data_IF_156974861743
#
_entry.id   IF_156974861743
#
_cell.length_a   1.000
_cell.length_b   1.000
_cell.length_c   1.000
_cell.angle_alpha   90.00
_cell.angle_beta   90.00
_cell.angle_gamma   90.00
#
_symmetry.space_group_name_H-M   'P 1'
#
loop_
_entity.id
_entity.type
_entity.pdbx_description
1 polymer ?
#
# COMPACT_ATOMS: atom_id res chain seq x y z
N UNK A 1 6.81 -11.72 18.26
CA UNK A 1 5.62 -12.54 17.43
C UNK A 1 6.55 -13.24 15.84
N UNK A 2 6.38 -14.21 15.63
CA UNK A 2 7.17 -14.65 14.24
C UNK A 2 6.00 -14.36 13.15
N UNK A 3 6.90 -14.26 12.12
CA UNK A 3 6.37 -13.96 10.25
C UNK A 3 5.29 -14.52 10.41
N UNK A 4 5.28 -16.07 10.59
CA UNK A 4 3.77 -16.74 10.17
C UNK A 4 3.04 -16.10 10.64
N UNK A 5 2.91 -15.94 12.34
CA UNK A 5 1.69 -15.51 13.24
C UNK A 5 1.71 -14.32 12.64
N UNK A 6 2.70 -13.39 12.61
CA UNK A 6 2.68 -11.99 11.95
C UNK A 6 1.83 -11.79 10.78
N UNK A 7 1.97 -12.59 9.98
CA UNK A 7 1.46 -12.42 8.57
C UNK A 7 -0.55 -12.77 8.93
N UNK A 8 -0.63 -14.18 9.58
CA UNK A 8 -2.38 -14.08 9.28
C UNK A 8 -2.37 -12.96 10.76
N UNK A 9 -2.28 -12.67 11.38
CA UNK A 9 -2.91 -11.11 12.32
C UNK A 9 -2.95 -10.35 11.09
N UNK A 10 -1.73 -9.66 10.12
CA UNK A 10 -2.07 -8.61 9.40
C UNK A 10 -2.97 -9.09 8.36
N UNK A 11 -3.33 -10.52 7.61
CA UNK A 11 -3.38 -10.67 6.56
C UNK A 11 -2.69 -9.98 5.42
N UNK A 12 -2.04 -10.14 5.29
CA UNK A 12 -0.64 -10.20 3.98
C UNK A 12 0.41 -11.91 4.27
N UNK A 13 0.93 -11.60 2.90
CA UNK A 13 1.40 -12.85 2.90
C UNK A 13 2.99 -12.90 3.40
N UNK A 14 3.95 -13.61 3.88
CA UNK A 14 5.05 -13.94 4.40
C UNK A 14 5.94 -13.34 3.13
N UNK A 15 5.28 -13.27 1.98
CA UNK A 15 6.27 -13.19 0.84
C UNK A 15 6.55 -11.46 1.01
N UNK A 16 5.58 -10.51 1.22
CA UNK A 16 5.14 -9.83 1.48
C UNK A 16 5.87 -8.75 2.83
N UNK A 17 5.65 -9.59 3.57
CA UNK A 17 6.35 -9.14 4.72
C UNK A 17 7.89 -9.17 4.41
N UNK A 18 8.49 -10.45 3.42
CA UNK A 18 9.96 -10.28 3.09
C UNK A 18 10.12 -9.20 2.18
N UNK A 19 9.62 -9.11 1.32
CA UNK A 19 9.62 -8.16 0.52
C UNK A 19 9.77 -6.82 1.16
N UNK A 20 8.89 -6.22 2.13
CA UNK A 20 9.15 -5.34 3.02
C UNK A 20 10.03 -4.83 3.79
N UNK A 21 10.64 -5.80 4.25
CA UNK A 21 11.67 -5.74 4.87
C UNK A 21 12.78 -5.29 3.83
N UNK A 22 12.97 -6.29 2.94
CA UNK A 22 13.95 -5.87 1.88
C UNK A 22 13.93 -4.47 1.00
N UNK A 23 12.85 -3.59 1.47
CA UNK A 23 12.53 -2.73 0.92
C UNK A 23 12.97 -1.39 1.49
N UNK A 24 13.09 -2.03 3.19
CA UNK A 24 12.95 -1.23 4.60
C UNK A 24 11.77 -0.50 4.73
N UNK A 25 10.35 -0.76 4.15
CA UNK A 25 9.40 -0.47 4.79
C UNK A 25 8.73 -0.57 6.30
N UNK A 26 8.97 -2.31 6.00
CA UNK A 26 8.63 -2.57 7.40
C UNK A 26 9.90 -3.89 8.36
N UNK A 27 10.38 -3.50 8.90
CA UNK A 27 11.50 -4.72 9.26
C UNK A 27 11.19 -4.56 10.51
N UNK A 28 11.79 -6.21 10.89
CA UNK A 28 11.04 -7.10 11.73
C UNK A 28 12.05 -6.17 13.33
N UNK A 29 11.22 -6.53 14.50
CA UNK A 29 11.69 -5.57 15.70
C UNK A 29 13.62 -6.17 15.70
N UNK A 30 13.21 -7.63 15.57
CA UNK A 30 14.97 -8.62 15.74
C UNK A 30 14.66 -9.54 14.65
N UNK A 31 16.04 -9.45 14.68
CA UNK A 31 16.39 -11.03 13.86
C UNK A 31 17.65 -11.89 14.18
N UNK A 32 16.90 -13.07 14.26
CA UNK A 32 18.21 -13.95 14.94
C UNK A 32 19.05 -14.35 14.54
N UNK A 33 20.24 -13.81 14.30
CA UNK A 33 21.57 -14.07 14.17
C UNK A 33 21.89 -15.50 13.45
N UNK A 34 21.64 -16.53 14.38
CA UNK A 34 22.13 -17.68 14.00
C UNK A 34 21.04 -18.51 12.99
N UNK A 35 19.70 -18.26 12.92
CA UNK A 35 18.78 -19.14 12.20
C UNK A 35 18.12 -18.16 11.16
N UNK A 36 18.34 -16.67 11.15
CA UNK A 36 18.00 -15.74 10.52
C UNK A 36 16.15 -15.67 10.60
N UNK A 37 15.85 -15.95 12.00
CA UNK A 37 14.17 -16.16 12.14
C UNK A 37 14.06 -14.51 12.51
N UNK A 38 12.63 -13.85 11.85
CA UNK A 38 12.47 -12.48 12.18
C UNK A 38 11.27 -12.56 13.73
N UNK A 39 11.57 -11.80 14.73
CA UNK A 39 10.57 -11.45 15.32
C UNK A 39 9.96 -10.13 15.29
N UNK A 40 8.74 -10.23 15.54
CA UNK A 40 7.84 -9.17 14.84
C UNK A 40 6.68 -8.76 16.19
N UNK A 41 6.60 -7.15 16.82
CA UNK A 41 6.12 -6.52 17.64
C UNK A 41 5.04 -5.72 17.81
N UNK A 42 4.74 -5.09 18.89
CA UNK A 42 3.83 -4.22 19.23
C UNK A 42 3.60 -3.25 18.14
N UNK A 43 4.89 -2.35 18.31
CA UNK A 43 5.33 -1.56 16.79
C UNK A 43 5.54 -1.66 15.55
N UNK A 44 6.33 -3.42 15.19
CA UNK A 44 5.82 -3.74 13.86
C UNK A 44 4.44 -3.47 13.28
N UNK A 45 3.27 -4.18 14.53
CA UNK A 45 2.17 -3.97 14.27
C UNK A 45 1.20 -2.48 14.16
N UNK A 46 1.86 -1.58 14.83
CA UNK A 46 1.18 -0.24 14.85
C UNK A 46 1.96 0.16 13.21
N UNK A 47 3.40 0.15 12.97
CA UNK A 47 3.87 0.16 11.72
C UNK A 47 2.94 -0.26 10.13
N UNK A 48 2.42 -1.40 10.40
CA UNK A 48 1.99 -2.31 9.92
C UNK A 48 0.72 -2.05 9.28
N UNK A 49 -0.12 -1.39 10.79
CA UNK A 49 -1.44 -0.76 10.08
C UNK A 49 -1.30 0.44 9.45
N UNK A 50 -0.34 1.20 9.61
CA UNK A 50 -0.81 2.56 8.77
C UNK A 50 -0.35 2.30 7.23
N UNK A 51 1.02 1.32 7.38
CA UNK A 51 1.10 0.84 5.56
C UNK A 51 -0.42 0.48 4.88
N UNK A 52 -1.13 -0.35 5.79
CA UNK A 52 -2.34 -0.72 5.57
C UNK A 52 -3.35 -0.02 4.93
N UNK A 53 -3.90 1.07 5.88
CA UNK A 53 -4.47 2.45 5.70
C UNK A 53 -3.82 2.96 4.61
N UNK A 54 -2.43 3.30 4.10
CA UNK A 54 -2.43 4.22 2.89
C UNK A 54 -2.25 3.54 1.49
N UNK A 55 -2.37 1.95 2.06
CA UNK A 55 -2.56 0.98 0.62
C UNK A 55 -3.82 0.95 0.10
N UNK A 56 -4.69 1.04 1.38
CA UNK A 56 -6.40 0.73 1.06
C UNK A 56 -6.32 2.01 0.69
N UNK A 57 -5.87 3.46 0.04
CA UNK A 57 -6.08 4.77 -0.35
C UNK A 57 -5.76 4.75 -1.49
N UNK A 58 -5.37 3.55 -2.03
CA UNK A 58 -4.02 3.14 -3.15
C UNK A 58 -2.95 4.48 -3.36
N UNK A 59 -2.41 4.26 -2.35
CA UNK A 59 -1.21 5.11 -2.27
C UNK A 59 0.05 4.18 -2.81
N UNK A 60 1.12 4.40 -3.95
CA UNK A 60 2.16 3.84 -4.08
C UNK A 60 3.27 3.56 -2.70
N UNK A 61 3.52 2.57 -2.89
CA UNK A 61 4.56 1.95 -1.84
C UNK A 61 5.42 3.00 -1.25
N UNK A 62 6.03 3.47 -2.37
CA UNK A 62 6.87 4.44 -2.94
C UNK A 62 7.07 5.43 -1.50
N UNK A 63 5.29 5.92 -1.82
CA UNK A 63 4.86 7.16 -1.10
C UNK A 63 4.58 6.64 -0.21
N UNK A 64 4.34 5.93 0.68
CA UNK A 64 3.92 5.24 1.91
C UNK A 64 5.38 4.90 2.74
N UNK A 65 6.36 4.87 2.16
CA UNK A 65 8.10 4.70 2.56
C UNK A 65 7.65 6.49 3.63
N UNK A 66 7.77 7.31 2.24
CA UNK A 66 8.23 8.69 2.78
C UNK A 66 7.23 9.12 3.35
N UNK A 67 6.07 9.19 3.74
CA UNK A 67 4.61 9.38 4.51
C UNK A 67 5.53 8.78 6.14
N UNK A 68 5.46 7.71 6.17
CA UNK A 68 5.64 6.67 7.27
C UNK A 68 7.20 7.27 8.21
N UNK A 69 8.50 7.81 7.54
CA UNK A 69 9.88 7.57 7.45
C UNK A 69 9.73 8.97 8.20
N UNK A 70 9.13 10.47 7.51
CA UNK A 70 9.24 11.60 7.87
C UNK A 70 8.05 11.94 9.16
N UNK A 71 8.65 12.16 10.21
CA UNK A 71 7.83 13.23 11.14
C UNK A 71 7.19 14.74 10.82
N UNK A 72 7.95 15.08 9.75
CA UNK A 72 7.47 16.13 8.75
C UNK A 72 6.69 15.92 8.16
N UNK A 73 6.83 14.76 7.66
CA UNK A 73 5.30 14.80 7.04
C UNK A 73 4.22 15.31 6.72
N UNK A 74 3.98 16.40 5.94
CA UNK A 74 2.18 16.68 5.68
C UNK A 74 0.91 15.78 5.86
N UNK A 75 0.53 15.06 6.34
CA UNK A 75 -0.37 14.02 6.01
C UNK A 75 -1.46 13.92 5.14
N UNK A 76 -1.93 15.34 5.92
CA UNK A 76 -3.37 16.02 5.88
C UNK A 76 -3.05 16.66 4.11
N UNK A 77 -1.90 17.15 3.22
CA UNK A 77 -1.56 17.46 2.23
C UNK A 77 -1.27 16.31 1.30
N UNK A 78 -0.88 15.30 1.91
CA UNK A 78 -0.78 14.10 0.89
C UNK A 78 -1.70 13.06 0.73
N UNK A 79 -3.16 13.11 1.59
CA UNK A 79 -4.61 13.00 1.66
C UNK A 79 -5.14 13.62 0.47
N UNK A 80 -4.97 15.11 0.70
CA UNK A 80 -5.71 15.91 -0.47
C UNK A 80 -5.39 15.60 -1.98
N UNK A 81 -3.99 15.33 -1.84
CA UNK A 81 -3.41 15.36 -3.41
C UNK A 81 -3.73 14.03 -3.92
N UNK A 82 -3.93 12.84 -3.01
CA UNK A 82 -4.51 11.82 -3.28
C UNK A 82 -6.02 11.52 -3.85
N UNK A 83 -6.49 11.95 -2.98
CA UNK A 83 -7.96 12.37 -3.38
C UNK A 83 -8.32 13.06 -5.10
N UNK A 84 -6.93 13.93 -4.58
CA UNK A 84 -7.37 14.66 -6.55
C UNK A 84 -7.16 13.71 -7.72
N UNK A 85 -5.71 13.18 -7.24
CA UNK A 85 -5.37 12.15 -8.32
C UNK A 85 -6.75 11.25 -8.81
N UNK A 86 -7.19 10.78 -7.08
CA UNK A 86 -8.33 9.46 -7.59
C UNK A 86 -9.48 10.11 -8.60
N UNK A 87 -9.94 11.09 -8.29
CA UNK A 87 -10.99 12.10 -8.50
C UNK A 87 -10.89 12.10 -10.46
N UNK A 88 -9.45 12.42 -10.77
CA UNK A 88 -8.97 12.52 -12.38
C UNK A 88 -8.91 10.70 -12.87
N UNK A 89 -8.83 10.16 -11.81
CA UNK A 89 -8.62 7.99 -12.40
C UNK A 89 -10.06 8.03 -12.58
N UNK A 90 -10.83 8.67 -11.73
CA UNK A 90 -12.54 8.37 -11.94
C UNK A 90 -12.72 8.42 -12.96
N UNK A 91 -12.51 10.09 -13.50
CA UNK A 91 -12.83 10.55 -14.70
C UNK A 91 -12.34 9.96 -15.82
N UNK A 92 -11.58 9.39 -15.60
CA UNK A 92 -10.37 8.93 -17.20
C UNK A 92 -11.55 7.31 -17.23
N UNK A 93 -11.97 7.11 -16.19
CA UNK A 93 -12.74 5.14 -16.41
C UNK A 93 -13.88 5.61 -16.78
N UNK A 94 -14.18 6.93 -15.94
CA UNK A 94 -15.99 6.97 -16.58
C UNK A 94 -15.76 6.91 -18.31
N UNK A 95 -14.66 7.91 -18.42
CA UNK A 95 -14.59 8.40 -20.03
C UNK A 95 -13.95 7.35 -20.96
N UNK A 96 -13.45 6.03 -20.51
CA UNK A 96 -13.35 4.78 -20.80
C UNK A 96 -14.32 3.96 -21.11
N UNK A 97 -15.16 3.63 -19.97
CA UNK A 97 -16.70 2.97 -20.01
C UNK A 97 -17.57 3.74 -21.25
N UNK A 98 -17.71 5.18 -21.30
CA UNK A 98 -18.50 6.14 -22.15
C UNK A 98 -18.15 5.54 -23.64
N UNK A 99 -16.85 5.36 -23.91
CA UNK A 99 -16.25 4.86 -25.29
C UNK A 99 -16.72 3.82 -25.64
N UNK A 100 -16.69 2.42 -25.00
CA UNK A 100 -16.96 1.26 -24.36
C UNK A 100 -18.95 1.35 -25.31
N UNK A 101 -19.24 1.75 -24.47
CA UNK A 101 -21.02 1.70 -24.54
C UNK A 101 -21.08 2.69 -25.78
N UNK A 102 -20.50 3.69 -26.27
CA UNK A 102 -20.82 3.99 -27.64
C UNK A 102 -19.88 2.86 -29.01
N UNK A 103 -19.00 2.48 -28.97
CA UNK A 103 -19.12 1.04 -29.52
C UNK A 103 -20.11 -0.36 -29.22
N UNK A 104 -20.67 -0.52 -28.19
CA UNK A 104 -21.06 -1.11 -28.31
C UNK A 104 -22.87 -1.13 -29.03
N UNK A 105 -22.95 0.32 -29.26
CA UNK A 105 -23.99 0.72 -29.25
C UNK A 105 -23.91 0.76 -31.10
N UNK A 106 -22.85 0.78 -31.39
CA UNK A 106 -22.60 1.01 -33.12
C UNK A 106 -22.75 2.29 -33.69
N UNK A 107 -22.56 3.33 -32.58
CA UNK A 107 -21.99 4.44 -32.81
C UNK A 107 -20.66 5.15 -33.62
N UNK A 108 -19.96 4.44 -33.24
CA UNK A 108 -18.78 4.56 -33.64
C UNK A 108 -18.43 3.47 -34.81
N UNK A 109 -16.82 3.58 -35.63
CA UNK A 109 -16.78 2.56 -36.74
C UNK A 109 -15.20 2.29 -36.28
N UNK A 110 -15.09 1.17 -36.27
CA UNK A 110 -13.67 0.22 -35.56
C UNK A 110 -12.68 -0.10 -36.93
#
# INVERSE_FOLDING_TARGET
MHIKDFAELTGVSIRTLHYYDEIGLLKPASTDEQNGYRDYDEGSLERMTEILFFRELDFPLKDIAEIISSENYDKKSALSKQKELLILKKEHLENLICAIEKFEKGDMDI
#
